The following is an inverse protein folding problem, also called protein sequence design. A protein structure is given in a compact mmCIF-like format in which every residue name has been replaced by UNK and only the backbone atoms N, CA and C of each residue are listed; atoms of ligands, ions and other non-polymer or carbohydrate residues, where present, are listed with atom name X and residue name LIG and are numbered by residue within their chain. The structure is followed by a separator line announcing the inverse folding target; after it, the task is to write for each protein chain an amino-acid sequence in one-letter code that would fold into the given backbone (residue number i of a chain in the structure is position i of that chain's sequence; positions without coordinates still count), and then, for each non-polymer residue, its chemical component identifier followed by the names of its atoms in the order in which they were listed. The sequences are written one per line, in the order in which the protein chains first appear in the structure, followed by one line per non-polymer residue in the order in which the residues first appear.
data_IF_417435097385
#
_entry.id   IF_417435097385
#
_cell.length_a   1.000
_cell.length_b   1.000
_cell.length_c   1.000
_cell.angle_alpha   90.00
_cell.angle_beta   90.00
_cell.angle_gamma   90.00
#
_symmetry.space_group_name_H-M   'P 1'
#
loop_
_entity.id
_entity.type
_entity.pdbx_description
1 polymer ?
#
# COMPACT_ATOMS: atom_id res chain seq x y z
N UNK A 1 -8.90 -16.15 4.42
CA UNK A 1 -8.62 -15.08 3.86
C UNK A 1 -7.19 -15.19 5.19
N UNK A 2 -6.25 -14.27 4.23
CA UNK A 2 -4.71 -14.08 5.04
C UNK A 2 -4.99 -13.02 5.48
N UNK A 3 -3.72 -12.61 6.76
CA UNK A 3 -3.72 -11.43 7.52
C UNK A 3 -3.40 -10.32 6.67
N UNK A 4 -3.01 -10.55 5.19
CA UNK A 4 -2.66 -9.33 4.37
C UNK A 4 -3.97 -9.09 3.98
N UNK A 5 -4.51 -10.05 3.23
CA UNK A 5 -5.71 -10.07 2.28
C UNK A 5 -6.94 -8.95 3.08
N UNK A 6 -7.03 -9.66 4.81
CA UNK A 6 -7.96 -8.73 5.61
C UNK A 6 -7.21 -7.58 5.95
N UNK A 7 -5.88 -6.70 6.31
CA UNK A 7 -5.64 -5.67 6.07
C UNK A 7 -5.72 -4.71 5.02
N UNK A 8 -5.35 -5.47 3.71
CA UNK A 8 -5.93 -4.95 2.29
C UNK A 8 -7.01 -4.52 2.24
N UNK A 9 -8.15 -5.43 2.91
CA UNK A 9 -9.28 -5.39 2.48
C UNK A 9 -10.33 -4.32 3.43
N UNK A 10 -9.51 -3.76 4.78
CA UNK A 10 -9.77 -2.75 5.82
C UNK A 10 -9.64 -1.16 5.01
N UNK A 11 -8.44 -1.71 4.22
CA UNK A 11 -7.93 -0.05 3.92
C UNK A 11 -8.66 0.51 2.46
N UNK A 12 -8.75 -0.58 1.80
CA UNK A 12 -9.89 -0.34 0.52
C UNK A 12 -11.17 -0.10 0.80
N UNK A 13 -11.45 -0.29 1.86
CA UNK A 13 -12.77 0.36 2.63
C UNK A 13 -13.04 1.23 3.36
N UNK A 14 -11.80 2.11 3.19
CA UNK A 14 -11.51 3.17 3.88
C UNK A 14 -11.00 3.40 5.23
N UNK A 15 -10.41 2.19 5.55
CA UNK A 15 -9.84 2.18 6.99
C UNK A 15 -8.60 2.98 7.09
N UNK A 16 -8.16 3.62 7.80
CA UNK A 16 -6.81 3.66 8.01
C UNK A 16 -5.68 3.08 9.18
N UNK A 17 -4.96 2.52 8.74
CA UNK A 17 -4.07 2.02 9.77
C UNK A 17 -2.84 2.78 10.22
N UNK A 18 -2.65 2.99 11.38
CA UNK A 18 -1.10 3.67 12.06
C UNK A 18 -0.27 2.63 13.15
N UNK A 19 0.90 3.26 12.77
CA UNK A 19 1.55 2.43 14.39
C UNK A 19 2.13 3.88 15.01
N UNK A 20 2.40 3.92 16.15
CA UNK A 20 2.20 4.73 16.94
C UNK A 20 3.37 3.81 18.12
N UNK A 21 4.31 3.49 17.88
CA UNK A 21 5.14 3.05 19.29
C UNK A 21 4.87 1.16 18.67
N UNK A 22 4.15 0.57 19.28
CA UNK A 22 3.67 -0.35 20.13
C UNK A 22 2.00 -0.41 19.92
N UNK A 23 1.76 0.58 19.27
CA UNK A 23 0.44 1.05 19.70
C UNK A 23 0.28 0.85 17.99
N UNK A 24 -1.52 0.05 17.78
CA UNK A 24 -2.09 0.03 16.17
C UNK A 24 -3.13 1.22 16.67
N UNK A 25 -2.97 2.38 15.85
CA UNK A 25 -4.32 3.54 15.39
C UNK A 25 -4.75 2.79 14.29
N UNK A 26 -6.16 3.26 14.28
CA UNK A 26 -7.02 2.92 13.58
C UNK A 26 -8.15 3.38 12.96
N UNK A 27 -8.88 4.33 11.81
CA UNK A 27 -9.60 5.28 11.67
C UNK A 27 -10.48 5.10 10.26
N UNK A 28 -11.31 5.27 10.63
CA UNK A 28 -12.73 4.62 9.15
C UNK A 28 -13.46 4.91 9.26
N UNK A 29 -14.56 3.78 8.37
CA UNK A 29 -16.47 4.05 8.76
C UNK A 29 -16.81 3.47 9.65
N UNK A 30 -17.27 3.82 10.28
CA UNK A 30 -17.88 2.70 11.68
C UNK A 30 -18.88 1.31 10.91
N UNK A 31 -19.19 1.53 9.68
CA UNK A 31 -19.96 0.13 9.06
C UNK A 31 -18.98 -0.72 8.77
N UNK A 32 -17.64 -0.41 8.75
CA UNK A 32 -16.62 -1.41 8.24
C UNK A 32 -15.81 -1.71 9.77
N UNK A 33 -15.81 -0.67 10.79
CA UNK A 33 -15.17 -1.35 12.23
C UNK A 33 -15.67 -1.44 12.91
N UNK A 34 -16.59 -2.77 12.63
CA UNK A 34 -17.43 -3.85 13.58
C UNK A 34 -16.77 -4.11 14.66
N UNK A 35 -17.60 -4.22 16.05
CA UNK A 35 -16.92 -5.56 17.05
C UNK A 35 -15.78 -6.66 16.47
N UNK A 36 -16.41 -7.54 15.32
CA UNK A 36 -15.88 -8.32 15.04
C UNK A 36 -14.81 -8.31 14.44
N UNK A 37 -14.20 -7.16 13.56
CA UNK A 37 -13.28 -6.64 13.05
C UNK A 37 -12.15 -5.98 13.98
N UNK A 38 -13.09 -5.29 14.91
CA UNK A 38 -12.01 -4.85 15.87
C UNK A 38 -11.42 -5.97 17.11
N UNK A 39 -12.18 -6.87 16.84
CA UNK A 39 -11.62 -8.37 17.87
C UNK A 39 -10.29 -9.07 17.29
N UNK A 40 -10.91 -8.62 16.06
CA UNK A 40 -9.79 -9.35 14.77
C UNK A 40 -8.30 -8.88 14.69
N UNK A 41 -8.53 -7.44 14.97
CA UNK A 41 -7.85 -6.44 14.66
C UNK A 41 -6.74 -6.53 16.15
N UNK A 42 -7.47 -7.05 17.14
CA UNK A 42 -6.63 -7.17 18.72
C UNK A 42 -5.93 -8.82 18.66
N UNK A 43 -6.71 -9.52 18.16
CA UNK A 43 -6.04 -10.82 18.24
C UNK A 43 -4.81 -10.53 17.46
N UNK A 44 -4.80 -10.18 16.25
CA UNK A 44 -3.60 -10.06 15.10
C UNK A 44 -2.57 -9.03 15.42
N UNK A 45 -3.06 -7.88 16.59
CA UNK A 45 -2.55 -6.82 16.89
C UNK A 45 -0.98 -6.99 16.60
N UNK A 46 0.01 -7.56 16.99
CA UNK A 46 1.00 -7.53 16.83
C UNK A 46 1.84 -8.01 15.30
N UNK A 47 0.99 -9.16 14.24
CA UNK A 47 1.62 -9.32 13.47
C UNK A 47 1.11 -8.39 11.90
N UNK A 48 0.09 -7.27 12.60
CA UNK A 48 -0.34 -6.06 11.77
C UNK A 48 0.72 -4.64 12.19
N UNK A 49 0.76 -4.81 13.28
CA UNK A 49 2.63 -3.43 13.55
C UNK A 49 3.56 -4.34 12.89
N UNK A 50 3.64 -5.64 12.67
CA UNK A 50 5.04 -5.82 11.81
C UNK A 50 4.38 -6.07 10.71
N UNK A 51 3.57 -6.08 9.94
CA UNK A 51 3.22 -5.60 8.63
C UNK A 51 3.15 -4.44 8.24
N UNK A 52 2.91 -3.38 9.00
CA UNK A 52 2.81 -2.33 8.81
C UNK A 52 4.14 -1.96 9.25
N UNK A 53 4.89 -2.33 9.87
CA UNK A 53 7.01 -1.98 10.02
C UNK A 53 7.39 -2.56 8.69
N UNK A 54 7.19 -2.95 8.27
CA UNK A 54 7.47 -3.63 7.05
C UNK A 54 7.91 -2.66 5.62
N UNK A 55 9.15 -1.98 5.26
CA UNK A 55 8.86 -1.20 4.12
C UNK A 55 8.48 -1.75 2.77
N UNK A 56 8.35 -3.03 2.36
CA UNK A 56 7.99 -3.38 0.94
C UNK A 56 6.90 -4.41 1.69
N UNK A 57 6.48 -4.53 0.59
CA UNK A 57 4.68 -5.62 0.77
C UNK A 57 4.52 -5.94 -0.67
N UNK A 58 4.16 -6.98 -0.70
CA UNK A 58 3.62 -7.21 -1.90
C UNK A 58 1.77 -7.97 -2.20
N UNK A 59 1.77 -7.30 -2.59
CA UNK A 59 0.09 -7.12 -2.88
C UNK A 59 -0.71 -8.25 -4.18
N UNK A 60 -1.59 -9.49 -3.59
CA UNK A 60 -2.35 -9.82 -5.15
C UNK A 60 -3.39 -9.49 -5.36
N UNK A 61 -3.85 -7.98 -6.13
CA UNK A 61 -4.66 -7.31 -6.76
C UNK A 61 -5.10 -8.09 -7.97
N UNK A 62 -6.79 -8.55 -7.90
CA UNK A 62 -7.03 -9.22 -9.31
C UNK A 62 -6.26 -10.19 -9.95
N UNK A 63 -4.99 -10.95 -9.15
CA UNK A 63 -4.41 -12.05 -9.72
C UNK A 63 -2.97 -11.25 -10.35
N UNK A 64 -2.40 -9.97 -10.00
CA UNK A 64 -1.66 -9.63 -10.29
C UNK A 64 -0.66 -9.05 -8.59
N UNK A 65 0.35 -9.57 -8.91
CA UNK A 65 1.63 -9.35 -7.82
C UNK A 65 2.00 -7.96 -8.07
N UNK A 66 1.52 -7.02 -6.83
CA UNK A 66 2.53 -5.60 -7.33
C UNK A 66 3.20 -5.52 -6.21
N UNK A 67 3.98 -5.08 -6.30
CA UNK A 67 5.06 -4.51 -4.74
C UNK A 67 4.72 -2.83 -4.61
N UNK A 68 4.86 -2.84 -3.25
CA UNK A 68 4.22 -1.94 -2.81
C UNK A 68 5.11 -1.14 -1.66
N UNK A 69 5.78 -0.16 -2.05
CA UNK A 69 6.38 0.25 -0.95
C UNK A 69 6.41 1.70 -0.25
N UNK A 70 7.16 1.19 1.28
CA UNK A 70 6.19 2.50 2.04
C UNK A 70 6.88 3.76 1.50
N UNK A 71 6.10 5.05 1.76
CA UNK A 71 6.07 6.04 1.68
C UNK A 71 7.28 6.55 2.43
N UNK A 72 8.61 7.17 2.74
CA UNK A 72 9.30 7.57 3.49
C UNK A 72 9.46 9.06 3.14
N UNK A 73 9.58 9.65 4.28
CA UNK A 73 9.59 11.13 4.46
C UNK A 73 10.28 11.42 3.73
N UNK A 74 11.50 11.42 3.37
CA UNK A 74 12.10 12.00 2.90
C UNK A 74 12.25 11.84 1.03
N UNK A 75 11.66 10.68 0.84
CA UNK A 75 10.92 10.61 -0.98
C UNK A 75 9.87 11.87 -0.90
N UNK A 76 8.77 11.88 0.38
CA UNK A 76 8.51 12.83 0.14
C UNK A 76 8.33 14.64 0.15
N UNK A 77 9.51 14.86 0.59
CA UNK A 77 10.20 15.77 0.76
C UNK A 77 11.13 16.21 -0.30
N UNK A 78 11.65 14.98 -1.14
CA UNK A 78 12.33 15.04 -2.15
C UNK A 78 11.50 14.81 -3.50
N UNK A 79 10.29 15.25 -3.56
CA UNK A 79 9.31 15.12 -4.36
C UNK A 79 8.79 13.59 -5.08
N UNK A 80 9.31 12.16 -4.30
CA UNK A 80 9.17 11.24 -4.72
C UNK A 80 7.50 10.45 -4.20
N UNK A 81 7.02 9.73 -4.78
CA UNK A 81 5.31 9.61 -4.53
C UNK A 81 4.64 11.21 -5.08
N UNK A 82 4.53 11.85 -6.39
CA UNK A 82 3.77 12.75 -6.59
C UNK A 82 3.25 12.08 -7.29
N UNK A 83 1.40 12.65 -7.97
CA UNK A 83 0.73 12.09 -8.70
C UNK A 83 1.47 12.62 -9.96
N UNK A 84 2.02 13.87 -10.60
CA UNK A 84 2.44 14.22 -11.96
C UNK A 84 4.58 14.18 -11.79
N UNK A 85 4.85 13.90 -11.06
CA UNK A 85 5.94 13.96 -11.60
C UNK A 85 6.56 12.69 -12.80
N UNK A 86 7.08 12.86 -13.62
CA UNK A 86 8.05 11.79 -14.64
C UNK A 86 9.14 11.35 -14.22
N UNK A 87 10.29 12.00 -12.90
CA UNK A 87 11.23 12.03 -12.63
C UNK A 87 11.62 10.80 -11.28
N UNK A 88 10.58 9.59 -11.56
CA UNK A 88 10.00 8.63 -10.54
C UNK A 88 9.82 7.05 -10.87
N UNK A 89 9.98 6.25 -10.32
CA UNK A 89 9.66 4.89 -10.71
C UNK A 89 8.76 4.39 -9.60
N UNK A 90 8.04 5.32 -8.75
CA UNK A 90 7.05 5.18 -7.61
C UNK A 90 5.78 5.79 -7.93
N UNK A 91 4.61 5.30 -8.21
CA UNK A 91 3.76 6.05 -8.46
C UNK A 91 2.87 6.11 -6.76
N UNK A 92 1.62 7.09 -6.34
CA UNK A 92 1.33 6.85 -4.87
C UNK A 92 -0.07 5.68 -5.59
N UNK A 93 -0.61 5.59 -4.32
CA UNK A 93 -1.61 5.06 -4.33
C UNK A 93 -2.63 5.63 -3.62
N UNK A 94 -3.70 6.14 -4.56
CA UNK A 94 -4.85 6.90 -4.25
C UNK A 94 -5.62 6.23 -2.95
N UNK A 95 -5.94 4.91 -2.91
CA UNK A 95 -6.16 3.76 -2.06
C UNK A 95 -6.01 3.27 -1.33
N UNK A 96 -4.39 3.48 -0.95
CA UNK A 96 -3.69 3.16 0.21
C UNK A 96 -2.60 4.49 0.73
N UNK A 97 -3.38 5.34 1.65
CA UNK A 97 -2.24 6.68 1.89
C UNK A 97 -1.10 6.03 2.53
N UNK A 98 -0.09 6.48 2.13
CA UNK A 98 1.56 6.62 2.74
C UNK A 98 2.02 5.09 2.16
N UNK A 99 1.82 4.47 1.27
CA UNK A 99 2.30 3.49 0.59
C UNK A 99 2.45 3.97 -1.47
N UNK A 100 3.44 3.36 -1.88
CA UNK A 100 3.76 3.75 -3.28
C UNK A 100 4.14 2.53 -3.92
N UNK A 101 3.63 2.72 -5.42
CA UNK A 101 3.93 1.20 -6.49
C UNK A 101 5.05 1.84 -6.97
N UNK A 102 5.70 0.39 -7.43
CA UNK A 102 6.68 0.33 -9.09
C UNK A 102 6.17 0.92 -10.11
N UNK A 103 6.57 1.81 -10.74
CA UNK A 103 5.60 2.41 -11.81
C UNK A 103 6.10 1.31 -12.90
N UNK A 104 4.76 0.32 -13.20
CA UNK A 104 5.11 -0.77 -13.72
C UNK A 104 5.77 0.05 -15.80
N UNK A 105 6.88 -0.26 -15.99
CA UNK A 105 7.59 -0.06 -16.73
C UNK A 105 6.25 0.09 -17.80
N UNK A 106 5.83 0.45 -18.88
CA UNK A 106 4.81 0.50 -20.19
C UNK A 106 6.70 0.73 -20.62
N UNK A 107 7.57 -0.22 -20.71
CA UNK A 107 8.19 -0.58 -21.52
C UNK A 107 7.24 -0.52 -22.99
N UNK A 108 6.44 0.34 -23.74
CA UNK A 108 6.06 0.39 -24.95
C UNK A 108 7.18 -0.82 -25.37
N UNK A 109 6.94 -1.63 -25.90
CA UNK A 109 7.74 -2.89 -26.56
C UNK A 109 8.36 -2.19 -27.54
N UNK A 110 9.53 -2.03 -27.92
CA UNK A 110 9.96 -0.92 -28.61
C UNK A 110 9.28 -1.35 -29.93
N UNK A 111 8.66 -0.86 -30.63
CA UNK A 111 8.48 -0.40 -32.14
C UNK A 111 9.74 -0.96 -32.80
N UNK A 112 10.48 -1.78 -33.07
CA UNK A 112 11.66 -2.27 -34.20
C UNK A 112 11.46 -1.61 -35.20
N UNK A 113 11.96 -0.49 -35.01
CA UNK A 113 12.40 0.06 -36.47
C UNK A 113 12.49 -0.78 -37.64
N UNK A 114 11.42 -1.03 -38.39
CA UNK A 114 11.80 -1.96 -39.73
C UNK A 114 12.38 -0.57 -40.62
N UNK A 115 13.75 -0.34 -40.26
CA UNK A 115 14.34 0.17 -41.54
C UNK A 115 14.91 -1.17 -42.25
N UNK A 116 15.23 -0.29 -43.66
CA UNK A 116 16.10 -1.10 -44.79
C UNK A 116 14.57 -2.09 -45.83
#
# INVERSE_FOLDING_TARGET
MTLEEFILNLIQNGVTLLTVGDKLKYTGPEEVLTDSVIRTMAKHKHEIITWLANPTITVTSRGKKTRLYRQRPECLKAGYCLRFTNDCDLFPLTWLKGWCRERVSMARPQRKARGG
#
